data_IF_757579755273
#
_entry.id   IF_757579755273
#
_cell.length_a   1.000
_cell.length_b   1.000
_cell.length_c   1.000
_cell.angle_alpha   90.00
_cell.angle_beta   90.00
_cell.angle_gamma   90.00
#
_symmetry.space_group_name_H-M   'P 1'
#
loop_
_entity.id
_entity.type
_entity.pdbx_description
1 polymer ?
#
# COMPACT_ATOMS: atom_id res chain seq x y z
N UNK A 1 12.42 8.90 18.37
CA UNK A 1 13.66 9.44 17.78
C UNK A 1 13.95 8.86 16.76
N UNK A 2 14.41 7.55 16.60
CA UNK A 2 15.13 6.43 15.47
C UNK A 2 13.68 6.21 14.59
N UNK A 3 12.29 5.66 15.28
CA UNK A 3 11.35 5.47 14.39
C UNK A 3 11.29 6.17 13.24
N UNK A 4 11.17 7.47 13.45
CA UNK A 4 10.79 8.93 12.84
C UNK A 4 11.49 8.88 12.23
N UNK A 5 12.97 8.92 12.46
CA UNK A 5 14.03 9.13 11.35
C UNK A 5 13.85 8.09 10.30
N UNK A 6 13.68 6.80 10.46
CA UNK A 6 13.23 5.61 9.88
C UNK A 6 12.41 5.78 8.97
N UNK A 7 11.50 6.70 9.27
CA UNK A 7 10.05 7.09 8.54
C UNK A 7 10.40 7.97 7.44
N UNK A 8 10.98 8.91 8.02
CA UNK A 8 11.55 10.17 6.94
C UNK A 8 12.55 9.45 5.88
N UNK A 9 13.67 8.59 6.26
CA UNK A 9 14.78 7.64 5.23
C UNK A 9 13.72 6.68 4.30
N UNK A 10 12.80 6.07 4.81
CA UNK A 10 11.50 5.85 3.80
C UNK A 10 11.09 6.69 2.60
N UNK A 11 10.85 7.65 3.49
CA UNK A 11 9.60 8.72 2.73
C UNK A 11 10.62 9.13 1.45
N UNK A 12 12.04 9.79 1.92
CA UNK A 12 12.68 9.96 0.84
C UNK A 12 13.27 8.92 -0.60
N UNK A 13 13.07 7.34 0.03
CA UNK A 13 13.16 6.22 -0.69
C UNK A 13 12.35 6.36 -1.92
N UNK A 14 11.21 6.35 -0.99
CA UNK A 14 9.93 6.35 -2.17
C UNK A 14 9.84 7.65 -3.28
N UNK A 15 9.79 9.13 -2.69
CA UNK A 15 10.34 10.47 -3.30
C UNK A 15 11.15 10.04 -4.81
N UNK A 16 12.52 8.93 -4.12
CA UNK A 16 13.37 8.67 -5.87
C UNK A 16 12.26 7.55 -6.50
N UNK A 17 12.11 6.94 -6.15
CA UNK A 17 11.57 5.48 -6.50
C UNK A 17 10.31 6.21 -7.50
N UNK A 18 8.75 6.71 -6.81
CA UNK A 18 7.97 6.50 -7.64
C UNK A 18 8.04 7.49 -9.00
N UNK A 19 8.79 8.36 -8.57
CA UNK A 19 8.66 9.24 -9.83
C UNK A 19 9.48 8.97 -11.20
N UNK A 20 10.54 7.55 -10.40
CA UNK A 20 11.03 7.50 -11.73
C UNK A 20 10.51 6.03 -12.56
N UNK A 21 9.77 5.49 -11.37
CA UNK A 21 9.23 4.43 -12.03
C UNK A 21 7.93 5.05 -13.42
N UNK A 22 7.17 6.18 -12.30
CA UNK A 22 6.32 7.13 -13.37
C UNK A 22 6.68 7.46 -14.46
N UNK A 23 8.23 7.87 -14.58
CA UNK A 23 8.88 8.79 -15.80
C UNK A 23 9.23 7.22 -16.65
N UNK A 24 9.22 6.03 -16.35
CA UNK A 24 8.90 4.79 -17.32
C UNK A 24 7.50 4.47 -18.05
N UNK A 25 6.61 5.21 -17.38
CA UNK A 25 5.45 4.61 -17.59
C UNK A 25 4.55 3.58 -16.55
N UNK A 26 5.22 3.05 -15.58
CA UNK A 26 5.06 2.27 -14.72
C UNK A 26 4.09 3.25 -13.43
N UNK A 27 2.58 2.38 -13.33
CA UNK A 27 2.35 2.72 -12.22
C UNK A 27 2.72 1.89 -10.51
N UNK A 28 2.83 2.53 -9.57
CA UNK A 28 2.96 2.08 -8.86
C UNK A 28 2.42 1.84 -7.82
N UNK A 29 1.68 0.32 -6.78
CA UNK A 29 0.94 0.41 -5.85
C UNK A 29 1.73 0.52 -4.31
N UNK A 30 1.83 1.26 -3.93
CA UNK A 30 2.29 1.58 -2.47
C UNK A 30 1.45 0.77 -0.97
N UNK A 31 2.12 0.12 -0.40
CA UNK A 31 1.62 -0.83 0.76
C UNK A 31 1.92 -1.18 1.70
N UNK A 32 1.66 -1.71 3.09
CA UNK A 32 2.59 -2.10 3.94
C UNK A 32 1.53 -3.66 4.45
N UNK A 33 2.60 -4.28 5.33
CA UNK A 33 2.02 -5.82 5.37
C UNK A 33 1.59 -5.63 6.92
N UNK A 34 1.98 -4.63 7.83
CA UNK A 34 1.43 -4.37 8.73
C UNK A 34 1.33 -3.12 9.72
N UNK A 35 0.90 -2.34 10.62
CA UNK A 35 1.50 -1.97 11.40
C UNK A 35 2.47 -1.71 12.51
N UNK A 36 3.46 -0.88 12.83
CA UNK A 36 4.35 -0.90 13.96
C UNK A 36 4.27 0.85 14.57
N UNK A 37 4.83 0.86 13.43
CA UNK A 37 5.40 2.75 13.77
C UNK A 37 4.60 3.55 14.29
N UNK A 38 3.09 3.46 14.01
CA UNK A 38 2.10 4.12 14.67
C UNK A 38 1.66 4.02 15.80
N UNK A 39 2.33 3.56 16.47
CA UNK A 39 2.27 2.67 17.82
C UNK A 39 3.75 2.61 18.05
N UNK A 40 4.01 3.66 18.98
CA UNK A 40 5.35 3.39 19.46
C UNK A 40 5.51 3.49 21.51
N UNK A 41 4.43 3.68 21.88
CA UNK A 41 3.92 4.10 22.89
C UNK A 41 2.67 3.33 23.56
N UNK A 42 2.49 2.27 24.44
CA UNK A 42 0.99 1.81 24.93
C UNK A 42 0.11 2.69 25.77
N UNK A 43 -0.99 2.42 26.15
CA UNK A 43 -1.93 3.23 27.09
C UNK A 43 -1.55 3.88 28.24
N UNK A 44 -0.37 3.09 28.81
CA UNK A 44 0.47 3.81 30.14
C UNK A 44 1.82 4.46 29.79
N UNK A 45 2.15 4.81 28.32
CA UNK A 45 2.92 5.52 28.18
C UNK A 45 4.59 4.43 28.10
N UNK A 46 4.64 3.31 28.03
CA UNK A 46 5.65 2.69 27.94
C UNK A 46 5.85 1.78 26.35
N UNK A 47 7.34 1.43 26.30
CA UNK A 47 7.24 1.50 25.23
C UNK A 47 6.98 0.55 24.27
N UNK A 48 6.75 0.62 23.27
CA UNK A 48 6.23 -0.92 22.56
C UNK A 48 6.37 -1.53 21.53
N UNK A 49 6.87 -2.37 21.39
CA UNK A 49 7.96 -2.64 20.70
C UNK A 49 7.01 -4.12 19.55
N UNK A 50 5.71 -4.12 19.85
CA UNK A 50 4.74 -5.30 18.79
C UNK A 50 4.22 -4.30 17.99
N UNK A 51 3.84 -5.27 16.76
CA UNK A 51 3.07 -5.05 15.89
C UNK A 51 1.71 -4.15 16.15
N UNK A 52 1.14 -3.41 15.57
CA UNK A 52 -0.27 -2.83 15.89
C UNK A 52 -1.23 -3.39 14.62
N UNK A 53 -2.32 -3.58 15.12
CA UNK A 53 -3.69 -3.93 14.65
C UNK A 53 -4.35 -2.89 13.35
N UNK A 54 -3.22 -1.37 13.27
CA UNK A 54 -4.00 -0.76 12.62
C UNK A 54 -4.15 -0.99 11.50
N UNK A 55 -4.91 -0.87 10.24
CA UNK A 55 -5.41 -0.63 8.84
C UNK A 55 -3.61 -0.28 7.85
N UNK A 56 -3.60 -0.71 6.86
CA UNK A 56 -2.61 -0.32 5.98
C UNK A 56 -2.47 0.48 5.03
N UNK A 57 -1.97 1.96 4.46
CA UNK A 57 -2.39 2.52 3.61
C UNK A 57 -2.11 1.24 2.14
N UNK A 58 -3.30 1.50 1.52
CA UNK A 58 -2.71 0.72 0.10
C UNK A 58 -3.43 1.93 -1.24
N UNK A 59 -2.71 2.48 -1.90
CA UNK A 59 -2.46 3.37 -2.60
C UNK A 59 -1.77 3.05 -4.06
N UNK A 60 -2.44 3.72 -5.38
CA UNK A 60 -2.58 3.21 -6.55
C UNK A 60 -1.59 4.94 -6.88
N UNK A 61 -0.42 5.08 -7.82
CA UNK A 61 0.43 5.87 -8.03
C UNK A 61 -0.08 5.89 -9.59
N UNK A 62 -0.29 6.56 -10.45
CA UNK A 62 -0.14 6.27 -11.84
C UNK A 62 0.06 7.94 -12.49
N UNK A 63 0.07 8.14 -13.64
CA UNK A 63 -0.07 9.11 -14.76
C UNK A 63 -1.65 8.92 -15.58
N UNK A 64 -2.05 7.41 -15.20
CA UNK A 64 -3.18 7.60 -15.89
C UNK A 64 -4.35 8.06 -15.02
N UNK A 65 -5.49 8.00 -15.25
CA UNK A 65 -6.79 8.32 -14.34
C UNK A 65 -6.58 7.39 -13.29
N UNK A 66 -6.77 7.92 -12.28
CA UNK A 66 -6.45 7.26 -11.03
C UNK A 66 -7.54 6.29 -10.79
N UNK A 67 -6.99 5.20 -10.30
CA UNK A 67 -7.43 4.23 -9.75
C UNK A 67 -7.98 4.23 -8.47
N UNK A 68 -10.19 3.99 -8.24
CA UNK A 68 -10.19 4.38 -6.64
C UNK A 68 -10.41 2.95 -6.49
N UNK A 69 -9.83 2.95 -5.48
CA UNK A 69 -9.34 1.46 -4.59
C UNK A 69 -10.65 1.45 -3.58
N UNK A 70 -11.13 0.65 -2.97
CA UNK A 70 -12.15 -0.25 -1.97
C UNK A 70 -11.21 -0.30 -0.84
N UNK A 71 -11.70 -0.55 0.53
CA UNK A 71 -11.22 -1.47 1.51
C UNK A 71 -11.51 -2.94 1.21
N UNK A 72 -10.26 -3.46 2.03
CA UNK A 72 -9.24 -4.80 1.81
C UNK A 72 -8.62 -5.49 2.47
N UNK A 73 -8.29 -6.30 1.99
CA UNK A 73 -6.92 -7.77 2.48
C UNK A 73 -5.97 -7.47 1.86
N UNK A 74 -4.52 -7.87 2.47
CA UNK A 74 -3.77 -7.66 1.86
C UNK A 74 -3.78 -9.21 0.52
N UNK A 75 -4.23 -10.14 0.63
CA UNK A 75 -4.99 -11.17 -0.08
C UNK A 75 -5.62 -10.56 -1.68
N UNK A 76 -6.04 -8.89 -1.64
CA UNK A 76 -6.28 -8.31 -2.96
C UNK A 76 -5.69 -7.70 -3.39
N UNK A 77 -4.21 -7.63 -2.73
CA UNK A 77 -3.10 -6.55 -3.71
C UNK A 77 -2.65 -6.84 -4.96
N UNK A 78 -2.54 -8.27 -4.77
CA UNK A 78 -2.25 -8.87 -6.19
C UNK A 78 -3.55 -9.76 -7.18
N UNK A 79 -4.59 -9.57 -6.76
CA UNK A 79 -5.68 -9.74 -7.76
C UNK A 79 -5.76 -7.82 -8.20
N UNK A 80 -5.23 -7.12 -7.78
CA UNK A 80 -5.63 -6.01 -7.82
C UNK A 80 -4.67 -5.18 -9.34
N UNK A 81 -3.53 -5.74 -9.03
CA UNK A 81 -2.22 -5.63 -9.91
C UNK A 81 -2.24 -6.40 -10.78
N UNK A 82 -2.70 -7.58 -11.32
CA UNK A 82 -2.99 -8.24 -12.21
C UNK A 82 -4.45 -7.97 -13.09
N UNK A 83 -5.27 -7.66 -12.71
CA UNK A 83 -6.04 -6.22 -13.01
C UNK A 83 -5.80 -5.25 -13.64
N UNK A 84 -4.75 -4.49 -13.14
CA UNK A 84 -4.46 -3.36 -13.58
C UNK A 84 -3.32 -4.04 -15.10
N UNK A 85 -2.77 -4.47 -14.74
CA UNK A 85 -2.23 -5.03 -15.58
C UNK A 85 -2.84 -5.61 -17.19
N UNK A 86 -4.26 -6.06 -17.10
CA UNK A 86 -5.01 -6.50 -17.86
C UNK A 86 -4.71 -8.34 -17.96
N UNK A 87 -4.45 -8.67 -16.99
CA UNK A 87 -3.88 -10.32 -16.63
C UNK A 87 -5.16 -10.87 -16.19
N UNK A 88 -5.34 -12.31 -16.75
CA UNK A 88 -6.24 -12.92 -15.58
C UNK A 88 -5.37 -12.88 -14.32
N UNK A 89 -6.42 -13.64 -13.44
CA UNK A 89 -6.50 -13.61 -12.43
C UNK A 89 -6.56 -15.15 -12.04
N UNK A 90 -5.34 -16.19 -11.55
CA UNK A 90 -6.09 -17.82 -11.49
C UNK A 90 -7.12 -18.04 -10.69
N UNK A 91 -7.91 -19.38 -10.78
CA UNK A 91 -8.80 -19.40 -9.56
C UNK A 91 -8.64 -19.48 -8.27
N UNK A 92 -6.80 -20.17 -8.05
CA UNK A 92 -6.11 -20.20 -7.16
C UNK A 92 -6.08 -19.03 -5.73
N UNK A 93 -6.42 -17.77 -6.14
CA UNK A 93 -6.27 -16.58 -5.78
C UNK A 93 -7.73 -16.45 -5.13
N UNK A 94 -7.93 -16.67 -3.72
CA UNK A 94 -9.00 -15.94 -3.06
C UNK A 94 -9.42 -14.61 -3.14
N UNK A 95 -8.02 -13.90 -3.07
CA UNK A 95 -8.84 -12.36 -3.36
C UNK A 95 -9.22 -11.26 -3.88
N UNK A 96 -9.65 -10.55 -3.92
CA UNK A 96 -10.70 -9.90 -5.00
C UNK A 96 -9.56 -8.39 -5.60
N UNK A 97 -9.98 -8.10 -6.48
CA UNK A 97 -9.63 -7.11 -6.78
C UNK A 97 -9.90 -5.60 -5.79
N UNK A 98 -9.44 -4.69 -5.53
CA UNK A 98 -9.72 -3.51 -4.65
C UNK A 98 -10.31 -2.16 -5.87
N UNK A 99 -10.19 -2.72 -6.96
CA UNK A 99 -10.42 -1.68 -8.09
C UNK A 99 -12.20 -1.03 -8.02
N UNK A 100 -12.60 -0.28 -7.88
CA UNK A 100 -13.90 0.50 -7.74
C UNK A 100 -14.51 -0.06 -8.83
N UNK A 101 -16.14 -0.36 -9.49
CA UNK A 101 -16.45 -0.60 -10.90
C UNK A 101 -16.53 1.10 -11.01
N UNK A 102 -16.67 1.67 -12.19
CA UNK A 102 -17.64 2.70 -12.50
C UNK A 102 -18.55 2.78 -12.79
N UNK A 103 -19.38 3.32 -11.72
CA UNK A 103 -20.67 3.17 -11.65
C UNK A 103 -20.72 4.33 -12.75
N UNK A 104 -21.83 4.04 -13.76
CA UNK A 104 -21.83 4.70 -14.90
C UNK A 104 -23.65 4.88 -14.76
#
# INVERSE_FOLDING_TARGET
>A
EATVRACEVVDQCVARVVPAALAQGYAVMIVSDHGNADTMRDAQGRPHTAHSLAPVPCLWVSRQPPMMLQDGTLADVAPTILQAMGLPIPDSMQGRSLKLAAEY
#
